data_IF_288561992595
#
_entry.id   IF_288561992595
#
_cell.length_a   1.000
_cell.length_b   1.000
_cell.length_c   1.000
_cell.angle_alpha   90.00
_cell.angle_beta   90.00
_cell.angle_gamma   90.00
#
_symmetry.space_group_name_H-M   'P 1'
#
loop_
_entity.id
_entity.type
_entity.pdbx_description
1 polymer ?
#
# COMPACT_ATOMS: atom_id res chain seq x y z
N UNK A 1 27.16 14.76 -0.18
CA UNK A 1 25.94 14.08 -1.17
C UNK A 1 25.66 13.03 -0.46
N UNK A 2 24.55 12.41 0.25
CA UNK A 2 24.24 11.19 0.16
C UNK A 2 23.63 10.13 -0.52
N UNK A 3 24.47 9.24 -1.27
CA UNK A 3 23.70 8.25 -2.49
C UNK A 3 22.85 7.95 -1.68
N UNK A 4 21.25 7.58 -2.71
CA UNK A 4 20.03 7.57 -2.38
C UNK A 4 20.21 6.16 -2.92
N UNK A 5 20.17 5.13 -2.50
CA UNK A 5 20.18 4.04 -3.12
C UNK A 5 18.14 3.53 -3.55
N UNK A 6 18.25 3.27 -4.82
CA UNK A 6 16.98 3.15 -5.44
C UNK A 6 16.45 1.86 -5.49
N UNK A 7 15.19 1.48 -4.73
CA UNK A 7 14.84 -0.23 -4.96
C UNK A 7 13.87 -0.26 -5.62
N UNK A 8 13.80 -1.19 -6.60
CA UNK A 8 13.11 -1.71 -7.76
C UNK A 8 12.51 -2.41 -7.48
N UNK A 9 11.35 -2.32 -7.23
CA UNK A 9 10.19 -3.33 -7.56
C UNK A 9 10.46 -4.52 -8.34
N UNK A 10 9.37 -5.57 -8.02
CA UNK A 10 10.19 -6.75 -8.76
C UNK A 10 8.92 -6.77 -10.18
N UNK A 11 9.67 -7.60 -11.87
CA UNK A 11 8.69 -6.97 -12.41
C UNK A 11 7.27 -7.92 -11.89
N UNK A 12 7.11 -9.04 -11.53
CA UNK A 12 5.12 -9.38 -11.55
C UNK A 12 5.06 -8.32 -10.54
N UNK A 13 5.44 -7.70 -9.38
CA UNK A 13 5.00 -6.30 -9.18
C UNK A 13 4.55 -5.14 -10.02
N UNK A 14 4.99 -5.01 -10.65
CA UNK A 14 5.28 -3.98 -11.62
C UNK A 14 3.79 -4.76 -12.43
N UNK A 15 3.91 -5.58 -13.13
CA UNK A 15 2.50 -6.17 -13.55
C UNK A 15 1.53 -6.04 -12.93
N UNK A 16 1.40 -6.60 -11.76
CA UNK A 16 0.38 -6.28 -10.90
C UNK A 16 -0.29 -5.11 -11.06
N UNK A 17 0.98 -4.16 -10.50
CA UNK A 17 -0.26 -2.77 -10.24
C UNK A 17 -0.90 -2.33 -11.55
N UNK A 18 0.22 -2.47 -12.66
CA UNK A 18 -1.00 -2.10 -13.83
C UNK A 18 -1.92 -2.73 -14.42
N UNK A 19 -1.96 -4.04 -14.20
CA UNK A 19 -3.49 -4.91 -14.26
C UNK A 19 -4.33 -4.52 -13.19
N UNK A 20 -3.65 -4.39 -12.23
CA UNK A 20 -4.96 -3.64 -10.81
C UNK A 20 -5.86 -2.29 -11.68
N UNK A 21 -4.25 -1.42 -11.62
CA UNK A 21 -5.00 -0.01 -12.48
C UNK A 21 -6.00 -0.15 -13.52
N UNK A 22 -5.89 -0.53 -14.41
CA UNK A 22 -6.67 -1.07 -15.36
C UNK A 22 -7.64 -2.12 -15.48
N UNK A 23 -8.02 -2.92 -14.39
CA UNK A 23 -9.46 -2.95 -13.68
C UNK A 23 -10.58 -1.67 -13.06
N UNK A 24 -9.92 -0.34 -12.83
CA UNK A 24 -10.28 0.40 -11.96
C UNK A 24 -10.44 1.74 -13.00
N UNK A 25 -11.37 2.46 -12.59
CA UNK A 25 -11.96 3.56 -13.24
C UNK A 25 -10.79 4.56 -13.74
N UNK A 26 -10.95 5.19 -15.13
CA UNK A 26 -8.81 5.53 -15.93
C UNK A 26 -8.64 7.54 -14.87
N UNK A 27 -9.49 7.22 -14.04
CA UNK A 27 -9.77 9.00 -13.42
C UNK A 27 -8.52 8.39 -11.84
N UNK A 28 -8.65 6.62 -11.38
CA UNK A 28 -7.75 6.37 -10.92
C UNK A 28 -6.45 5.64 -10.92
N UNK A 29 -6.01 6.01 -12.14
CA UNK A 29 -5.04 5.66 -12.51
C UNK A 29 -4.02 7.15 -13.23
N UNK A 30 -3.60 7.26 -12.03
CA UNK A 30 -2.47 8.61 -11.97
C UNK A 30 -1.10 8.27 -12.10
N UNK A 31 -0.26 9.25 -12.80
CA UNK A 31 1.13 8.88 -12.08
C UNK A 31 1.16 9.17 -10.31
N UNK A 32 0.76 9.99 -9.65
CA UNK A 32 0.45 10.56 -8.60
C UNK A 32 0.05 9.46 -7.55
N UNK A 33 -0.87 8.49 -8.15
CA UNK A 33 -1.11 7.26 -7.45
C UNK A 33 -0.82 6.37 -7.47
N UNK A 34 0.00 5.55 -9.28
CA UNK A 34 1.25 5.15 -8.63
C UNK A 34 2.75 5.49 -8.32
N UNK A 35 2.84 6.41 -7.76
CA UNK A 35 4.00 7.18 -6.82
C UNK A 35 3.43 6.45 -5.66
N UNK A 36 2.15 6.58 -5.25
CA UNK A 36 1.87 6.45 -3.72
C UNK A 36 1.74 4.74 -3.59
N UNK A 37 1.17 3.89 -4.24
CA UNK A 37 1.40 2.50 -4.27
C UNK A 37 2.49 1.81 -4.45
N UNK A 38 3.42 2.56 -5.00
CA UNK A 38 5.27 1.89 -5.05
C UNK A 38 5.59 2.38 -3.78
N UNK A 39 5.39 3.70 -3.30
CA UNK A 39 5.92 4.17 -1.96
C UNK A 39 5.59 3.27 -0.79
N UNK A 40 4.48 3.35 -0.45
CA UNK A 40 3.70 2.36 0.27
C UNK A 40 4.25 0.83 0.24
N UNK A 41 4.05 0.15 -0.85
CA UNK A 41 4.45 -1.00 -0.69
C UNK A 41 6.10 -1.54 -0.58
N UNK A 42 6.72 -0.52 -0.50
CA UNK A 42 8.14 -0.67 -0.40
C UNK A 42 8.52 -0.59 1.11
N UNK A 43 7.45 0.60 1.39
CA UNK A 43 7.13 1.67 2.66
C UNK A 43 7.06 -0.28 3.99
N UNK A 44 5.82 -0.63 3.69
CA UNK A 44 5.32 -1.90 4.11
C UNK A 44 6.06 -3.23 4.41
N UNK A 45 6.73 -3.92 3.16
CA UNK A 45 7.09 -5.13 2.98
C UNK A 45 8.31 -4.81 2.13
N UNK A 46 8.78 -4.07 1.44
CA UNK A 46 9.64 -3.59 0.31
C UNK A 46 9.71 -5.29 -0.96
N UNK A 47 8.17 -5.60 -0.97
CA UNK A 47 7.71 -6.65 -1.93
C UNK A 47 8.35 -7.40 -1.88
N UNK A 48 8.50 -7.88 -0.30
CA UNK A 48 9.17 -9.35 0.23
C UNK A 48 8.65 -10.08 0.47
N UNK A 49 7.92 -9.70 1.58
CA UNK A 49 7.10 -10.41 2.25
C UNK A 49 5.53 -10.03 2.04
N UNK A 50 4.81 -11.27 1.54
CA UNK A 50 2.94 -11.19 1.40
C UNK A 50 2.46 -11.33 3.05
N UNK A 51 2.62 -11.70 3.92
CA UNK A 51 2.95 -12.15 5.18
C UNK A 51 3.59 -11.10 6.20
N UNK A 52 3.24 -10.64 7.45
CA UNK A 52 3.80 -9.73 8.16
C UNK A 52 4.36 -10.43 8.95
N UNK A 53 5.84 -9.94 8.61
CA UNK A 53 6.82 -10.85 10.16
C UNK A 53 6.91 -10.06 11.05
N UNK A 54 6.64 -11.25 12.12
CA UNK A 54 6.67 -10.77 13.52
C UNK A 54 8.00 -11.46 13.97
N UNK A 55 8.19 -11.45 15.11
CA UNK A 55 8.94 -11.70 16.19
C UNK A 55 8.22 -12.83 17.16
N UNK A 56 8.87 -14.26 16.71
CA UNK A 56 8.11 -15.37 17.92
C UNK A 56 8.84 -15.87 18.50
N UNK A 57 9.42 -15.55 19.81
CA UNK A 57 10.23 -16.19 20.95
C UNK A 57 11.81 -16.28 20.44
N UNK A 58 11.85 -15.26 20.18
CA UNK A 58 13.42 -14.40 19.39
C UNK A 58 13.45 -15.14 17.53
N UNK A 59 12.59 -15.71 17.10
CA UNK A 59 12.52 -16.21 15.41
C UNK A 59 11.91 -15.30 14.83
N UNK A 60 12.06 -15.02 13.48
CA UNK A 60 11.42 -14.10 12.55
C UNK A 60 10.65 -14.87 11.78
N UNK A 61 9.23 -14.99 11.90
CA UNK A 61 8.18 -15.73 10.98
C UNK A 61 7.39 -14.89 10.31
N UNK A 62 6.79 -15.02 9.03
CA UNK A 62 5.59 -14.41 8.41
C UNK A 62 4.40 -15.06 8.92
N UNK A 63 3.76 -14.81 10.35
CA UNK A 63 2.41 -15.17 10.44
C UNK A 63 1.43 -13.60 11.36
N UNK A 64 1.72 -12.83 10.94
CA UNK A 64 1.29 -11.62 11.48
C UNK A 64 0.26 -11.36 10.79
N UNK A 65 -1.10 -10.26 11.45
CA UNK A 65 -1.68 -9.94 11.04
C UNK A 65 -2.59 -9.49 9.77
N UNK A 66 -0.57 -8.61 9.17
CA UNK A 66 -1.14 -8.16 7.73
C UNK A 66 -1.09 -8.59 6.82
N UNK A 67 -1.57 -8.80 5.71
CA UNK A 67 -1.69 -9.78 4.54
C UNK A 67 -1.37 -8.67 3.40
N UNK A 68 -0.58 -9.57 2.23
CA UNK A 68 -0.01 -8.65 0.95
C UNK A 68 0.98 -7.84 1.03
N UNK A 69 1.41 -7.62 -0.16
CA UNK A 69 2.95 -6.55 -0.23
C UNK A 69 2.29 -5.20 0.67
N UNK A 70 1.00 -5.02 0.35
CA UNK A 70 0.70 -3.32 1.30
C UNK A 70 0.10 -3.84 2.78
N UNK A 71 0.04 -4.67 3.44
CA UNK A 71 0.39 -4.98 4.79
C UNK A 71 -1.35 -4.75 4.99
N UNK A 72 -2.19 -5.27 4.30
CA UNK A 72 -3.56 -4.79 4.98
C UNK A 72 -4.31 -5.89 6.11
N UNK A 73 -4.98 -5.07 7.25
CA UNK A 73 -5.42 -5.89 8.28
C UNK A 73 -6.73 -6.13 7.72
N UNK A 74 -7.57 -7.35 8.26
CA UNK A 74 -8.90 -7.52 8.19
C UNK A 74 -9.35 -6.72 8.84
N UNK A 75 -9.25 -6.06 9.82
CA UNK A 75 -10.54 -5.03 10.52
C UNK A 75 -9.99 -3.28 9.58
N UNK A 76 -9.06 -3.29 9.62
CA UNK A 76 -8.78 -1.78 9.31
C UNK A 76 -8.61 -1.79 7.74
N UNK A 77 -7.97 -2.25 6.67
CA UNK A 77 -8.17 -1.77 5.45
C UNK A 77 -9.04 -2.22 4.61
N UNK A 78 -9.00 -3.49 4.72
CA UNK A 78 -10.23 -4.33 3.95
C UNK A 78 -11.35 -4.03 4.40
N UNK A 79 -11.58 -4.23 5.72
CA UNK A 79 -12.99 -3.68 6.18
C UNK A 79 -13.45 -1.88 5.18
N UNK A 80 -12.27 -1.32 5.98
CA UNK A 80 -12.61 0.22 5.22
C UNK A 80 -12.81 0.30 3.42
N UNK A 81 -12.40 -0.20 2.78
CA UNK A 81 -12.46 -0.14 1.55
C UNK A 81 -14.31 -1.03 1.33
N UNK A 82 -14.05 -2.06 1.85
CA UNK A 82 -15.70 -2.73 1.48
C UNK A 82 -16.70 -2.03 2.35
N UNK A 83 -16.43 -1.23 3.25
CA UNK A 83 -17.58 -0.72 3.67
C UNK A 83 -17.55 1.03 3.14
N UNK A 84 -16.80 1.72 3.14
CA UNK A 84 -16.81 2.75 2.56
C UNK A 84 -17.63 3.31 1.67
N UNK A 85 -18.83 4.38 1.49
CA UNK A 85 -19.38 4.68 0.19
C UNK A 85 -18.86 5.22 -0.65
N UNK A 86 -17.48 5.47 -1.07
CA UNK A 86 -16.63 5.93 -2.14
C UNK A 86 -16.50 4.76 -2.89
N UNK A 87 -15.96 3.65 -2.67
CA UNK A 87 -14.96 2.65 -2.45
C UNK A 87 -15.94 1.07 -2.88
N UNK A 88 -16.67 0.70 -1.97
CA UNK A 88 -17.52 -0.48 -0.99
C UNK A 88 -17.87 -1.36 -2.58
N UNK A 89 -18.54 -0.67 -3.64
CA UNK A 89 -18.92 -1.24 -5.01
C UNK A 89 -17.81 -1.13 -5.78
N UNK A 90 -16.82 -0.97 -6.06
CA UNK A 90 -15.97 -0.97 -6.67
C UNK A 90 -15.10 -2.12 -5.94
N UNK A 91 -14.92 -2.72 -4.27
CA UNK A 91 -14.14 -3.20 -3.99
C UNK A 91 -14.96 -4.68 -4.42
N UNK A 92 -16.24 -4.88 -4.24
CA UNK A 92 -17.39 -6.01 -4.29
C UNK A 92 -17.10 -6.25 -5.77
N UNK A 93 -16.92 -5.37 -6.71
CA UNK A 93 -16.50 -5.76 -8.07
C UNK A 93 -15.40 -6.26 -8.61
N UNK A 94 -14.40 -6.08 -7.71
CA UNK A 94 -13.26 -6.68 -7.91
C UNK A 94 -12.96 -8.29 -7.33
N UNK A 95 -13.69 -7.76 -6.17
CA UNK A 95 -14.04 -9.04 -5.47
C UNK A 95 -14.64 -10.74 -6.07
N UNK A 96 -15.90 -9.95 -7.07
CA UNK A 96 -16.10 -10.73 -7.78
C UNK A 96 -15.15 -11.33 -9.23
N UNK A 97 -15.04 -10.21 -9.39
CA UNK A 97 -14.25 -10.88 -10.60
C UNK A 97 -12.95 -11.58 -10.61
N UNK A 98 -12.30 -11.69 -9.11
CA UNK A 98 -11.53 -12.23 -8.62
C UNK A 98 -11.90 -13.38 -8.15
N UNK A 99 -13.20 -13.73 -8.01
CA UNK A 99 -13.83 -15.10 -7.25
C UNK A 99 -13.15 -14.98 -5.88
N UNK A 100 -14.02 -14.31 -5.46
CA UNK A 100 -13.56 -14.16 -3.87
C UNK A 100 -14.82 -13.01 -3.14
N UNK A 101 -15.02 -13.49 -2.15
CA UNK A 101 -16.49 -13.05 -1.46
C UNK A 101 -16.49 -11.66 -1.21
N UNK A 102 -17.12 -10.77 -1.23
CA UNK A 102 -16.74 -9.54 -0.61
C UNK A 102 -16.96 -9.30 0.69
N UNK A 103 -16.25 -10.23 1.46
CA UNK A 103 -16.70 -9.98 2.97
C UNK A 103 -14.85 -9.47 3.52
N UNK A 104 -14.69 -8.94 4.58
CA UNK A 104 -13.53 -8.32 5.45
C UNK A 104 -12.63 -10.09 5.23
N UNK A 105 -13.02 -10.99 5.92
CA UNK A 105 -11.87 -12.21 5.72
C UNK A 105 -11.96 -12.84 4.78
N UNK A 106 -12.74 -12.79 3.77
CA UNK A 106 -12.09 -13.70 2.47
C UNK A 106 -11.29 -12.86 1.77
N UNK A 107 -11.77 -11.03 1.20
CA UNK A 107 -10.55 -10.21 1.29
C UNK A 107 -9.08 -10.37 1.13
N UNK A 108 -9.14 -10.29 2.93
CA UNK A 108 -8.01 -10.48 3.86
C UNK A 108 -7.07 -11.83 3.23
N UNK A 109 -7.46 -12.69 3.27
CA UNK A 109 -7.36 -14.50 3.40
C UNK A 109 -6.86 -13.75 1.84
N UNK A 110 -7.42 -14.00 0.08
CA UNK A 110 -6.98 -13.23 -0.94
C UNK A 110 -5.60 -12.59 -1.04
N UNK A 111 -5.95 -11.34 -0.59
CA UNK A 111 -4.16 -10.32 -0.77
C UNK A 111 -3.43 -11.30 -0.21
N UNK A 112 -3.25 -11.99 0.70
CA UNK A 112 -1.76 -12.86 1.03
C UNK A 112 -1.09 -13.40 -0.62
N UNK A 113 -2.15 -14.06 -1.34
CA UNK A 113 -2.17 -14.48 -2.81
C UNK A 113 -2.21 -14.23 -3.88
N UNK A 114 -3.09 -13.02 -3.71
CA UNK A 114 -3.71 -11.93 -5.01
C UNK A 114 -2.42 -10.65 -4.95
N UNK A 115 -1.68 -10.38 -5.93
CA UNK A 115 -0.80 -9.48 -5.49
C UNK A 115 -1.56 -8.23 -6.71
N UNK A 116 -2.58 -8.85 -7.57
CA UNK A 116 -3.28 -7.74 -8.35
C UNK A 116 -4.67 -7.48 -7.50
N UNK A 117 -5.43 -8.17 -7.00
CA UNK A 117 -6.45 -7.88 -6.11
C UNK A 117 -5.66 -6.71 -5.21
N UNK A 118 -4.48 -7.04 -4.41
CA UNK A 118 -4.02 -6.19 -3.65
C UNK A 118 -3.72 -4.78 -3.73
N UNK A 119 -3.31 -4.94 -4.94
CA UNK A 119 -2.74 -3.65 -5.79
C UNK A 119 -3.99 -2.78 -5.82
N UNK A 120 -5.19 -3.31 -6.18
CA UNK A 120 -6.58 -2.42 -6.70
C UNK A 120 -6.90 -2.17 -5.37
N UNK A 121 -6.98 -2.61 -4.46
CA UNK A 121 -6.89 -2.44 -3.07
C UNK A 121 -6.41 -1.70 -2.34
N UNK A 122 -4.93 -1.52 -2.39
CA UNK A 122 -4.04 -0.63 -2.20
C UNK A 122 -5.15 1.08 -2.87
N UNK A 123 -5.06 0.92 -4.12
CA UNK A 123 -5.46 1.85 -4.86
C UNK A 123 -7.19 2.77 -4.05
N UNK A 124 -7.92 1.55 -4.04
CA UNK A 124 -8.93 1.86 -3.21
C UNK A 124 -9.49 2.85 -1.87
N UNK A 125 -8.25 1.91 -0.93
CA UNK A 125 -7.89 2.63 0.00
C UNK A 125 -7.26 4.07 0.07
N UNK A 126 -6.71 4.19 -0.80
CA UNK A 126 -6.07 5.65 -1.52
C UNK A 126 -6.98 6.85 -1.48
N UNK A 127 -8.65 6.08 -2.25
CA UNK A 127 -9.77 6.38 -2.60
C UNK A 127 -10.79 6.89 -1.47
N UNK A 128 -10.34 5.95 -0.27
CA UNK A 128 -11.48 6.71 0.63
C UNK A 128 -11.12 7.96 1.43
N UNK A 129 -9.52 8.19 1.68
CA UNK A 129 -9.49 9.58 1.88
C UNK A 129 -10.25 10.93 1.03
N UNK A 130 -10.80 11.80 1.74
CA UNK A 130 -11.25 12.71 0.91
C UNK A 130 -10.32 14.04 0.00
N UNK A 131 -9.12 14.31 0.78
CA UNK A 131 -8.02 15.00 0.00
C UNK A 131 -7.82 14.51 -1.10
N UNK A 132 -7.27 15.29 -2.10
CA UNK A 132 -6.39 14.93 -3.09
C UNK A 132 -4.95 14.40 -3.24
N UNK A 133 -4.78 13.39 -3.89
CA UNK A 133 -3.42 12.55 -3.92
C UNK A 133 -2.34 13.81 -4.08
N UNK A 134 -1.46 13.85 -3.11
CA UNK A 134 -0.01 14.68 -3.37
C UNK A 134 0.47 14.54 -4.61
N UNK A 135 0.66 15.71 -5.26
CA UNK A 135 1.21 16.15 -6.61
C UNK A 135 2.66 15.64 -6.81
N UNK A 136 3.19 14.59 -7.19
CA UNK A 136 4.29 13.82 -7.46
C UNK A 136 5.88 15.00 -7.39
N UNK A 137 5.48 16.43 -8.40
CA UNK A 137 6.37 17.11 -8.61
C UNK A 137 6.31 18.66 -8.19
N UNK A 138 5.13 18.60 -6.78
CA UNK A 138 5.03 20.19 -6.54
C UNK A 138 6.33 19.94 -5.25
N UNK A 139 6.71 20.98 -5.33
CA UNK A 139 7.32 21.25 -3.85
C UNK A 139 6.74 20.69 -2.63
N UNK A 140 7.46 19.91 -1.64
CA UNK A 140 6.64 19.20 -0.61
C UNK A 140 6.15 17.84 -0.50
N UNK A 141 6.21 17.27 -1.80
CA UNK A 141 4.89 16.51 -2.71
C UNK A 141 5.71 15.12 -1.42
N UNK A 142 7.11 14.70 -1.55
CA UNK A 142 7.51 13.93 -0.25
C UNK A 142 6.51 13.73 1.77
N UNK A 143 6.78 15.40 2.01
CA UNK A 143 5.89 15.29 3.21
C UNK A 143 4.73 15.51 3.18
N UNK A 144 4.14 15.75 1.68
CA UNK A 144 2.69 15.74 2.00
C UNK A 144 1.76 13.90 1.52
N UNK A 145 3.33 13.11 1.09
CA UNK A 145 2.61 11.63 0.43
C UNK A 145 3.23 10.96 2.14
N UNK A 146 4.04 11.47 2.74
CA UNK A 146 3.76 11.23 4.11
C UNK A 146 3.50 11.14 4.87
N UNK A 147 2.50 12.26 5.21
CA UNK A 147 0.76 12.79 5.98
C UNK A 147 -0.44 11.81 5.36
N UNK A 148 -0.22 11.73 4.10
CA UNK A 148 -1.40 10.68 3.07
C UNK A 148 -1.32 9.57 3.68
N UNK A 149 -0.22 8.75 3.64
CA UNK A 149 0.44 7.58 4.44
C UNK A 149 -0.20 6.95 5.85
N UNK A 150 -0.09 8.56 6.55
CA UNK A 150 -0.33 7.69 8.00
C UNK A 150 -1.34 7.92 8.20
N UNK A 151 -2.14 8.87 7.41
CA UNK A 151 -3.56 8.59 7.71
C UNK A 151 -4.46 7.57 7.32
N UNK A 152 -4.15 7.16 6.11
CA UNK A 152 -4.70 6.00 5.20
C UNK A 152 -4.31 4.74 5.80
N UNK A 153 -2.88 4.46 6.00
CA UNK A 153 -2.00 2.80 6.25
C UNK A 153 -2.28 3.19 8.06
N UNK A 154 -2.34 4.05 8.58
CA UNK A 154 -2.40 4.38 10.43
C UNK A 154 -1.39 3.03 10.79
N UNK A 155 -0.04 3.51 10.12
CA UNK A 155 1.08 2.05 10.75
C UNK A 155 1.18 2.13 12.23
N UNK A 156 1.04 0.74 13.17
CA UNK A 156 1.25 0.45 14.42
C UNK A 156 2.50 1.17 14.94
N UNK A 157 3.82 0.98 13.74
CA UNK A 157 4.61 1.82 14.22
C UNK A 157 4.83 3.51 15.01
N UNK A 158 4.00 3.91 14.16
CA UNK A 158 3.26 5.37 14.00
C UNK A 158 2.45 6.05 15.29
N UNK A 159 1.17 4.93 15.39
CA UNK A 159 0.44 5.17 15.86
C UNK A 159 0.63 4.75 17.77
N UNK A 160 1.44 3.69 17.81
CA UNK A 160 1.85 2.82 19.14
C UNK A 160 3.18 3.18 19.32
N UNK A 161 3.81 3.20 18.02
CA UNK A 161 5.23 3.21 18.54
C UNK A 161 6.20 4.38 19.88
N UNK A 162 7.40 3.84 19.89
CA UNK A 162 7.86 5.09 20.53
C UNK A 162 8.76 5.99 19.51
N UNK A 163 9.31 6.78 20.29
CA UNK A 163 9.82 7.80 19.45
C UNK A 163 11.14 7.04 18.40
N UNK A 164 11.86 6.00 19.00
CA UNK A 164 12.94 5.66 17.63
C UNK A 164 12.15 4.61 16.45
N UNK A 165 10.91 4.05 16.81
CA UNK A 165 10.24 3.43 15.85
C UNK A 165 9.52 4.55 14.96
N UNK A 166 9.00 5.36 15.15
CA UNK A 166 8.90 6.68 14.84
C UNK A 166 9.96 7.64 13.29
N UNK A 167 10.51 7.02 14.38
CA UNK A 167 12.23 8.07 13.44
C UNK A 167 12.54 7.17 12.35
N UNK A 168 12.42 5.52 12.57
CA UNK A 168 13.00 4.79 12.07
C UNK A 168 12.49 4.67 10.49
N UNK A 169 10.54 4.19 10.91
CA UNK A 169 9.57 4.53 10.23
C UNK A 169 9.57 5.83 8.81
N UNK A 170 9.55 6.98 9.76
CA UNK A 170 10.12 8.18 8.82
C UNK A 170 11.38 8.22 8.02
N UNK A 171 12.52 7.53 8.62
CA UNK A 171 13.83 8.06 7.94
C UNK A 171 13.76 6.65 5.92
N UNK A 172 12.92 5.74 6.78
CA UNK A 172 12.82 5.17 4.92
C UNK A 172 11.79 5.61 4.01
N UNK A 173 11.19 6.88 4.78
CA UNK A 173 9.90 7.05 3.57
C UNK A 173 10.51 7.81 2.31
N UNK A 174 11.69 8.63 2.51
CA UNK A 174 12.40 9.28 1.85
C UNK A 174 12.92 7.94 0.96
N UNK A 175 13.71 7.57 0.94
CA UNK A 175 14.24 6.71 0.15
C UNK A 175 12.78 5.70 -0.58
N UNK A 176 11.81 5.09 0.09
CA UNK A 176 10.62 5.05 -0.67
C UNK A 176 9.94 5.32 -1.95
N UNK A 177 9.56 7.16 -1.22
CA UNK A 177 9.09 7.70 -2.27
C UNK A 177 10.24 8.38 -3.74
N UNK A 178 11.45 8.38 -3.61
CA UNK A 178 12.39 8.59 -4.56
C UNK A 178 12.01 7.31 -5.39
N UNK A 179 13.01 6.37 -4.83
CA UNK A 179 12.55 4.99 -5.37
C UNK A 179 10.86 4.71 -6.13
N UNK A 180 10.19 5.08 -5.60
CA UNK A 180 8.47 4.58 -6.43
C UNK A 180 8.59 6.25 -7.66
N UNK A 181 8.99 7.54 -7.18
CA UNK A 181 9.28 8.76 -8.65
C UNK A 181 9.88 8.04 -9.51
N UNK A 182 11.06 7.28 -9.18
CA UNK A 182 11.80 6.68 -10.35
C UNK A 182 11.35 5.40 -11.21
N UNK A 183 10.49 4.52 -10.14
CA UNK A 183 9.84 3.76 -10.99
C UNK A 183 8.68 3.98 -12.19
N UNK A 184 7.89 5.45 -11.56
CA UNK A 184 6.80 5.83 -12.64
C UNK A 184 7.35 6.91 -13.87
N UNK A 185 8.55 7.20 -13.60
CA UNK A 185 9.36 7.66 -14.71
C UNK A 185 9.93 7.29 -15.79
N UNK A 186 10.31 5.64 -15.59
CA UNK A 186 11.03 4.45 -16.58
C UNK A 186 9.45 3.88 -17.28
#
# INVERSE_FOLDING_TARGET
MSIVVILTPPPPVVKAVNTALSQLPNAMDTPDARVMIYAIGLQESLFKHRRQVINKGGKLVPEGPAKGYWQFERGGGCRGVLERWSTRDLARTLCVAHGVHATPQALWDALEHNDVLAASIARLLLWTDPKPLPKRNEAGAEEAGWAYYLRTWRPGAWTRGNAQQRADLRAKWHRHWESAIKVVQS
#
